data_IF_302055643120
#
_entry.id   IF_302055643120
#
_cell.length_a   1.000
_cell.length_b   1.000
_cell.length_c   1.000
_cell.angle_alpha   90.00
_cell.angle_beta   90.00
_cell.angle_gamma   90.00
#
_symmetry.space_group_name_H-M   'P 1'
#
loop_
_entity.id
_entity.type
_entity.pdbx_description
1 polymer ?
#
# COMPACT_ATOMS: atom_id res chain seq x y z
N UNK A 1 10.73 -18.79 -0.53
CA UNK A 1 8.61 -18.79 0.67
C UNK A 1 8.76 -17.45 1.37
N UNK A 2 8.14 -16.62 0.89
CA UNK A 2 8.49 -15.21 1.41
C UNK A 2 7.25 -14.55 1.80
N UNK A 3 7.17 -13.57 3.23
CA UNK A 3 5.72 -12.79 3.46
C UNK A 3 4.70 -13.17 3.57
N UNK A 4 4.09 -14.30 4.83
CA UNK A 4 2.67 -14.52 4.97
C UNK A 4 1.72 -13.45 4.75
N UNK A 5 1.69 -12.37 5.11
CA UNK A 5 1.12 -11.25 5.16
C UNK A 5 0.64 -10.53 3.74
N UNK A 6 1.56 -10.37 3.01
CA UNK A 6 1.29 -10.28 1.85
C UNK A 6 0.51 -11.52 0.79
N UNK A 7 1.20 -12.93 1.59
CA UNK A 7 -0.05 -13.80 1.02
C UNK A 7 -1.18 -13.94 1.15
N UNK A 8 -1.70 -13.25 2.51
CA UNK A 8 -3.09 -13.32 2.97
C UNK A 8 -3.88 -12.16 2.38
N UNK A 9 -3.21 -10.96 2.05
CA UNK A 9 -3.59 -9.73 1.73
C UNK A 9 -3.91 -9.55 0.11
N UNK A 10 -3.24 -10.71 -1.05
CA UNK A 10 -3.19 -10.86 -2.31
C UNK A 10 -4.76 -12.16 -2.46
N UNK A 11 -4.64 -13.07 -1.75
CA UNK A 11 -5.60 -14.27 -1.51
C UNK A 11 -6.88 -13.84 -1.06
N UNK A 12 -6.78 -12.51 0.12
CA UNK A 12 -8.29 -12.63 0.32
C UNK A 12 -9.03 -11.44 -0.68
N UNK A 13 -7.93 -10.56 -1.68
CA UNK A 13 -8.63 -9.41 -2.26
C UNK A 13 -8.95 -10.58 -3.09
N UNK A 14 -8.04 -11.79 -3.82
CA UNK A 14 -8.76 -12.23 -5.05
C UNK A 14 -10.17 -13.10 -4.87
N UNK A 15 -10.20 -13.47 -4.08
CA UNK A 15 -11.41 -14.55 -3.33
C UNK A 15 -12.37 -13.39 -3.29
N UNK A 16 -12.60 -12.61 -2.63
CA UNK A 16 -13.25 -11.19 -2.66
C UNK A 16 -13.94 -11.20 -4.13
N UNK A 17 -12.85 -10.75 -4.99
CA UNK A 17 -13.28 -10.54 -6.68
C UNK A 17 -13.45 -11.78 -7.37
N UNK A 18 -13.31 -13.18 -7.16
CA UNK A 18 -13.97 -14.37 -7.73
C UNK A 18 -15.23 -14.47 -6.96
N UNK A 19 -15.67 -14.04 -5.91
CA UNK A 19 -16.86 -14.26 -5.79
C UNK A 19 -18.50 -13.92 -6.45
N UNK A 20 -17.92 -12.82 -7.25
CA UNK A 20 -19.09 -12.21 -7.93
C UNK A 20 -18.37 -11.28 -9.01
N UNK A 21 -18.60 -11.31 -10.28
CA UNK A 21 -17.82 -10.78 -11.14
C UNK A 21 -18.35 -9.52 -11.22
N UNK A 22 -18.92 -9.21 -10.21
CA UNK A 22 -19.88 -7.47 -10.24
C UNK A 22 -18.96 -6.73 -9.69
N UNK A 23 -18.44 -7.61 -8.55
CA UNK A 23 -17.59 -6.92 -7.70
C UNK A 23 -16.61 -5.91 -8.20
N UNK A 24 -16.20 -4.86 -7.62
CA UNK A 24 -15.09 -3.99 -8.19
C UNK A 24 -14.00 -3.60 -6.79
N UNK A 25 -12.92 -3.60 -7.32
CA UNK A 25 -11.98 -3.14 -6.16
C UNK A 25 -11.71 -1.78 -6.27
N UNK A 26 -11.97 -1.15 -5.38
CA UNK A 26 -11.79 0.41 -5.22
C UNK A 26 -10.84 1.21 -4.82
N UNK A 27 -10.52 0.63 -3.79
CA UNK A 27 -8.89 1.15 -3.03
C UNK A 27 -8.44 0.13 -2.11
N UNK A 28 -7.30 0.31 -1.66
CA UNK A 28 -6.59 -0.18 -0.97
C UNK A 28 -6.35 0.87 -0.09
N UNK A 29 -6.73 0.91 1.52
CA UNK A 29 -6.53 1.78 2.70
C UNK A 29 -5.40 0.60 3.45
N UNK A 30 -4.17 1.70 3.29
CA UNK A 30 -3.11 1.15 4.01
C UNK A 30 -2.41 2.14 4.85
N UNK A 31 -2.26 1.35 6.25
CA UNK A 31 -1.89 2.05 7.44
C UNK A 31 -0.73 1.43 7.75
N UNK A 32 0.49 1.85 7.86
CA UNK A 32 1.60 0.98 7.84
C UNK A 32 2.74 1.86 7.75
N UNK A 33 3.80 2.03 8.99
CA UNK A 33 5.40 2.61 8.63
C UNK A 33 5.96 2.56 9.95
N UNK A 34 4.98 2.50 11.52
CA UNK A 34 5.73 2.84 12.73
C UNK A 34 6.78 2.30 13.31
N UNK A 35 7.06 0.85 13.30
CA UNK A 35 7.82 0.44 13.63
C UNK A 35 8.99 0.31 12.45
N UNK A 36 8.82 0.36 11.16
CA UNK A 36 9.79 1.23 10.28
C UNK A 36 10.70 1.78 10.86
N UNK A 37 10.06 3.09 10.97
CA UNK A 37 10.73 4.28 11.66
C UNK A 37 11.61 3.97 12.82
N UNK A 38 11.51 2.80 13.52
CA UNK A 38 11.87 3.17 14.76
C UNK A 38 13.11 1.49 14.40
N UNK A 39 13.35 1.27 12.99
CA UNK A 39 14.47 0.52 13.03
C UNK A 39 15.31 1.07 12.07
N UNK A 40 16.74 0.44 12.26
CA UNK A 40 18.37 1.08 11.54
C UNK A 40 17.79 0.56 9.91
N UNK A 41 16.62 0.34 9.41
CA UNK A 41 16.86 0.21 8.45
C UNK A 41 15.46 0.95 7.17
N UNK A 42 15.18 1.62 8.45
CA UNK A 42 13.71 2.76 7.78
C UNK A 42 14.23 3.38 6.32
N UNK A 43 15.17 3.65 5.96
CA UNK A 43 15.32 4.02 4.51
C UNK A 43 15.07 3.37 3.37
N UNK A 44 15.26 1.83 3.69
CA UNK A 44 14.57 0.58 2.70
C UNK A 44 13.43 0.57 2.87
N UNK A 45 12.52 1.02 3.44
CA UNK A 45 10.82 0.89 3.87
C UNK A 45 9.98 1.61 2.52
N UNK A 46 10.82 3.12 1.98
CA UNK A 46 9.80 3.43 0.63
C UNK A 46 9.97 2.28 -0.92
N UNK A 47 11.77 2.01 -1.13
CA UNK A 47 11.79 0.46 -1.80
C UNK A 47 11.05 -0.88 -1.59
N UNK A 48 10.92 -0.83 -1.00
CA UNK A 48 10.30 -2.22 -0.01
C UNK A 48 8.90 -2.14 -0.51
N UNK A 49 8.05 -1.15 -0.11
CA UNK A 49 6.67 -0.44 -0.66
C UNK A 49 6.71 -1.08 -1.78
N UNK A 50 7.40 0.03 -2.55
CA UNK A 50 7.31 0.23 -4.10
C UNK A 50 7.10 -1.19 -4.84
N UNK A 51 8.73 -2.40 -4.08
CA UNK A 51 8.22 -3.52 -5.12
C UNK A 51 6.61 -4.35 -4.20
N UNK A 52 6.24 -4.22 -3.17
CA UNK A 52 5.27 -4.78 -2.97
C UNK A 52 4.04 -4.73 -3.73
N UNK A 53 3.77 -3.09 -3.91
CA UNK A 53 2.69 -2.41 -4.79
C UNK A 53 2.59 -3.21 -6.14
N UNK A 54 3.96 -2.92 -7.24
CA UNK A 54 4.43 -3.77 -8.17
C UNK A 54 3.67 -4.84 -8.19
N UNK A 55 4.30 -5.69 -7.28
CA UNK A 55 3.43 -6.95 -7.28
C UNK A 55 2.22 -7.31 -7.08
N UNK A 56 1.93 -6.43 -6.09
CA UNK A 56 0.31 -6.56 -5.87
C UNK A 56 -0.39 -6.33 -7.24
N UNK A 57 0.28 -5.49 -8.00
CA UNK A 57 -0.65 -4.63 -9.13
C UNK A 57 -0.56 -6.04 -10.25
N UNK A 58 0.59 -6.47 -10.15
CA UNK A 58 1.27 -7.58 -11.53
C UNK A 58 0.10 -8.68 -11.26
N UNK A 59 -0.28 -9.09 -9.72
CA UNK A 59 -1.22 -10.53 -9.23
C UNK A 59 -2.41 -10.24 -9.56
N UNK A 60 -3.00 -9.18 -9.69
CA UNK A 60 -4.10 -8.96 -9.69
C UNK A 60 -4.71 -8.43 -10.98
N UNK A 61 -3.55 -8.48 -12.15
CA UNK A 61 -3.78 -7.98 -13.36
C UNK A 61 -5.21 -8.76 -14.10
N UNK A 62 -5.12 -10.31 -13.80
CA UNK A 62 -6.30 -11.19 -14.44
C UNK A 62 -7.59 -10.92 -13.62
N UNK A 63 -8.15 -9.39 -12.89
CA UNK A 63 -9.11 -8.79 -12.71
C UNK A 63 -9.07 -7.73 -12.55
N UNK A 64 -8.14 -7.13 -14.06
CA UNK A 64 -8.54 -5.84 -14.54
C UNK A 64 -9.29 -4.96 -14.36
N UNK A 65 -10.53 -5.84 -15.44
CA UNK A 65 -12.15 -5.40 -15.51
C UNK A 65 -12.29 -5.23 -13.86
N UNK A 66 -12.44 -5.69 -13.67
CA UNK A 66 -13.02 -5.72 -11.57
C UNK A 66 -12.20 -4.79 -10.72
N UNK A 67 -11.26 -4.07 -11.25
CA UNK A 67 -10.53 -3.11 -10.45
C UNK A 67 -11.23 -1.54 -11.11
N UNK A 68 -10.92 -0.36 -10.12
CA UNK A 68 -11.22 0.78 -10.19
C UNK A 68 -10.60 1.23 -11.58
N UNK A 69 -10.99 2.02 -12.42
CA UNK A 69 -10.56 2.35 -13.56
C UNK A 69 -10.38 1.31 -14.90
N UNK A 70 -10.78 -0.04 -14.53
CA UNK A 70 -10.61 -1.04 -15.57
C UNK A 70 -9.02 -1.98 -15.17
N UNK A 71 -8.15 -1.20 -14.16
CA UNK A 71 -6.90 -1.67 -14.49
C UNK A 71 -6.37 -1.56 -12.64
N UNK A 72 -5.74 -2.65 -12.67
CA UNK A 72 -5.65 -3.05 -11.11
C UNK A 72 -4.15 -2.31 -10.92
N UNK A 73 -3.51 -1.50 -12.53
CA UNK A 73 -2.42 -0.18 -11.96
C UNK A 73 -3.05 1.24 -11.34
N UNK A 74 -4.36 1.32 -11.36
CA UNK A 74 -4.76 2.83 -11.58
C UNK A 74 -6.10 2.30 -10.01
N UNK A 75 -5.95 1.39 -9.47
CA UNK A 75 -6.15 1.66 -8.38
C UNK A 75 -5.77 1.54 -7.43
N UNK A 76 -6.20 3.21 -6.41
CA UNK A 76 -5.71 3.68 -5.80
C UNK A 76 -5.16 2.99 -4.23
N UNK A 77 -4.02 3.41 -3.70
CA UNK A 77 -3.74 3.00 -2.06
C UNK A 77 -3.74 4.51 -1.14
N UNK A 78 -4.98 4.35 -0.77
CA UNK A 78 -5.30 5.22 0.35
C UNK A 78 -4.13 5.30 1.57
N UNK A 79 -3.15 6.02 1.44
CA UNK A 79 -2.02 5.40 3.17
C UNK A 79 -2.15 6.44 3.89
N UNK A 80 -2.92 6.02 4.95
CA UNK A 80 -3.45 6.75 6.38
C UNK A 80 -1.97 7.12 6.92
N UNK A 81 -1.99 9.01 7.58
CA UNK A 81 -0.93 8.94 8.18
C UNK A 81 -1.11 8.13 9.62
N UNK A 82 0.20 8.59 10.20
CA UNK A 82 0.44 8.11 11.90
C UNK A 82 0.29 9.06 12.63
N UNK A 83 -0.09 8.51 14.37
CA UNK A 83 -0.51 9.91 14.79
C UNK A 83 0.67 10.32 15.51
N UNK A 84 0.25 11.53 16.24
CA UNK A 84 1.59 12.57 16.94
C UNK A 84 2.79 11.73 17.50
N UNK A 85 2.57 10.80 18.29
CA UNK A 85 3.67 10.12 18.64
C UNK A 85 4.75 10.04 18.09
N UNK A 86 4.20 8.80 17.11
CA UNK A 86 5.47 8.67 16.41
C UNK A 86 6.08 9.70 15.53
N UNK A 87 5.10 10.98 14.92
CA UNK A 87 5.64 11.78 14.38
C UNK A 87 6.87 12.77 14.89
N UNK A 88 6.83 13.41 16.39
CA UNK A 88 7.08 14.05 16.73
C UNK A 88 8.68 12.86 17.61
N UNK A 89 8.45 11.66 17.87
CA UNK A 89 9.69 10.48 18.50
C UNK A 89 10.59 10.27 17.02
N UNK A 90 10.07 10.16 16.06
CA UNK A 90 11.08 9.91 14.59
C UNK A 90 10.96 10.63 13.58
N UNK A 91 10.59 12.01 13.75
CA UNK A 91 10.43 13.14 12.84
C UNK A 91 11.57 13.00 11.84
N UNK A 92 12.75 12.53 11.69
CA UNK A 92 13.64 12.06 10.73
C UNK A 92 13.00 11.33 9.80
N UNK A 93 13.09 10.26 10.58
CA UNK A 93 12.35 8.52 9.71
C UNK A 93 11.16 8.84 9.31
N UNK A 94 10.53 9.52 9.71
CA UNK A 94 8.77 10.20 8.96
C UNK A 94 9.13 10.88 7.86
N UNK A 95 9.66 11.82 7.67
CA UNK A 95 9.81 12.32 6.54
C UNK A 95 10.21 11.13 5.45
N UNK A 96 11.27 10.03 5.61
CA UNK A 96 11.53 8.95 4.39
C UNK A 96 10.63 7.88 4.26
N UNK A 97 9.63 7.71 5.51
CA UNK A 97 8.76 6.67 5.45
C UNK A 97 7.56 7.20 4.85
N UNK A 98 6.92 7.84 5.74
CA UNK A 98 5.61 8.53 5.50
C UNK A 98 5.55 9.75 3.96
N UNK A 99 6.93 10.29 4.16
CA UNK A 99 7.32 11.24 2.77
C UNK A 99 7.28 10.24 1.26
N UNK A 100 8.05 8.97 1.75
CA UNK A 100 7.81 8.39 0.94
C UNK A 100 6.03 7.95 -0.02
N UNK A 101 5.41 7.86 0.66
CA UNK A 101 3.81 8.21 0.47
C UNK A 101 3.58 9.31 -0.33
N UNK A 102 3.69 10.30 0.39
CA UNK A 102 3.59 11.97 -0.36
C UNK A 102 3.96 11.87 -1.80
N UNK A 103 4.73 11.45 -2.06
CA UNK A 103 5.30 11.81 -3.40
C UNK A 103 5.27 11.17 -4.28
N UNK A 104 4.00 10.02 -4.66
CA UNK A 104 3.62 9.32 -5.45
C UNK A 104 2.09 9.18 -5.68
N UNK A 105 1.79 10.27 -5.99
CA UNK A 105 0.02 10.64 -6.30
C UNK A 105 -0.06 9.75 -7.97
N UNK A 106 1.36 10.39 -8.82
CA UNK A 106 1.09 9.72 -9.80
C UNK A 106 1.37 7.98 -9.97
N UNK A 107 1.19 7.52 -9.09
CA UNK A 107 1.31 6.12 -9.18
C UNK A 107 0.37 5.61 -8.21
N UNK A 108 -0.32 6.38 -8.05
CA UNK A 108 -2.39 6.39 -7.65
C UNK A 108 -1.76 6.06 -5.89
N UNK A 109 -0.65 6.66 -5.64
CA UNK A 109 -0.81 6.06 -3.85
C UNK A 109 -0.99 7.56 -3.52
N UNK A 110 -1.74 7.72 -2.55
CA UNK A 110 -2.62 9.27 -1.79
C UNK A 110 -2.39 8.76 -0.46
N UNK A 111 -1.79 9.82 0.26
CA UNK A 111 -1.33 10.63 1.87
C UNK A 111 -2.88 11.00 2.35
N UNK A 112 -3.37 10.66 3.11
CA UNK A 112 -4.48 10.81 3.37
C UNK A 112 -4.10 11.33 5.34
N UNK A 113 -3.63 12.57 5.63
CA UNK A 113 -3.55 13.03 6.59
C UNK A 113 -4.25 13.37 8.05
N UNK A 114 -3.19 13.24 9.39
CA UNK A 114 -3.51 13.07 10.61
C UNK A 114 -3.73 14.09 11.56
#
# INVERSE_FOLDING_TARGET
MGKPLYQDLISRTKAALQKNPKNVLLAVCWMQGEFDMSAATHVQQPALFTAMLAQFRADLSVFNAQCHGGSAADVPWVCGDTTYYWKNTYATQYDTVYGGYKNRESEGVILCPS
#
